data_IF_796191148904
#
_entry.id   IF_796191148904
#
_cell.length_a   1.000
_cell.length_b   1.000
_cell.length_c   1.000
_cell.angle_alpha   90.00
_cell.angle_beta   90.00
_cell.angle_gamma   90.00
#
_symmetry.space_group_name_H-M   'P 1'
#
loop_
_entity.id
_entity.type
_entity.pdbx_description
1 polymer ?
#
# COMPACT_ATOMS: atom_id res chain seq x y z
N UNK A 1 33.79 -1.74 -26.39
CA UNK A 1 33.30 -2.81 -25.88
C UNK A 1 31.91 -2.76 -26.92
N UNK A 2 32.14 -3.61 -27.97
CA UNK A 2 31.28 -3.78 -29.10
C UNK A 2 29.99 -4.30 -28.90
N UNK A 3 28.48 -3.90 -28.37
CA UNK A 3 27.32 -4.53 -28.05
C UNK A 3 27.32 -5.18 -29.80
N UNK A 4 27.43 -6.60 -29.60
CA UNK A 4 26.50 -6.80 -31.13
C UNK A 4 24.87 -7.42 -31.09
N UNK A 5 24.72 -6.70 -31.26
CA UNK A 5 22.51 -7.11 -31.55
C UNK A 5 22.51 -8.02 -32.56
N UNK A 6 22.82 -9.13 -32.01
CA UNK A 6 21.63 -10.17 -33.13
C UNK A 6 20.26 -9.96 -33.07
N UNK A 7 19.65 -9.49 -34.04
CA UNK A 7 18.29 -9.61 -34.70
C UNK A 7 17.88 -10.71 -34.93
N UNK A 8 17.02 -11.69 -34.61
CA UNK A 8 16.28 -12.57 -35.28
C UNK A 8 14.70 -12.27 -35.76
N UNK A 9 14.65 -12.27 -37.32
CA UNK A 9 13.74 -12.38 -38.20
C UNK A 9 12.77 -13.50 -37.70
N UNK A 10 11.81 -13.49 -37.48
CA UNK A 10 10.43 -14.56 -37.30
C UNK A 10 9.35 -13.75 -37.73
N UNK A 11 8.90 -14.13 -38.76
CA UNK A 11 7.63 -13.75 -39.48
C UNK A 11 7.39 -11.74 -39.58
N UNK A 12 8.15 -10.89 -39.73
CA UNK A 12 7.55 -9.68 -40.26
C UNK A 12 7.57 -9.10 -38.92
N UNK A 13 7.67 -9.83 -37.81
CA UNK A 13 7.10 -8.74 -36.15
C UNK A 13 8.75 -8.60 -35.47
N UNK A 14 8.74 -7.70 -35.43
CA UNK A 14 10.01 -6.60 -34.20
C UNK A 14 9.87 -7.54 -33.18
N UNK A 15 10.40 -7.94 -32.39
CA UNK A 15 10.45 -8.71 -30.82
C UNK A 15 11.07 -7.11 -30.35
N UNK A 16 10.17 -6.50 -30.04
CA UNK A 16 11.30 -5.41 -29.34
C UNK A 16 11.58 -6.19 -27.96
N UNK A 17 13.10 -6.11 -28.12
CA UNK A 17 14.14 -6.45 -27.09
C UNK A 17 13.80 -6.28 -25.70
N UNK A 18 13.13 -7.04 -24.95
CA UNK A 18 12.99 -6.90 -23.48
C UNK A 18 14.22 -5.73 -23.25
N UNK A 19 13.55 -4.83 -22.77
CA UNK A 19 14.48 -3.78 -22.15
C UNK A 19 15.08 -4.13 -20.76
N UNK A 20 16.02 -4.51 -20.26
CA UNK A 20 16.22 -5.02 -19.39
C UNK A 20 16.45 -3.15 -18.27
N UNK A 21 15.63 -3.32 -17.33
CA UNK A 21 15.93 -2.25 -16.20
C UNK A 21 17.14 -1.43 -16.48
N UNK A 22 17.64 -0.88 -17.04
CA UNK A 22 19.12 -0.30 -16.71
C UNK A 22 20.18 0.03 -15.25
N UNK A 23 18.58 0.11 -14.12
CA UNK A 23 18.96 0.48 -12.49
C UNK A 23 18.19 -0.29 -12.01
N UNK A 24 18.37 -0.93 -11.18
CA UNK A 24 17.63 -1.59 -10.08
C UNK A 24 17.14 -0.29 -9.31
N UNK A 25 16.01 -0.70 -9.04
CA UNK A 25 14.79 0.20 -8.01
C UNK A 25 15.22 -0.24 -7.07
N UNK A 26 15.17 0.55 -5.79
CA UNK A 26 14.59 0.50 -4.05
C UNK A 26 13.49 0.83 -3.83
N UNK A 27 12.97 -0.22 -3.90
CA UNK A 27 11.39 -0.04 -3.13
C UNK A 27 11.08 -0.20 -1.33
N UNK A 28 10.56 0.35 -0.50
CA UNK A 28 10.21 0.78 0.74
C UNK A 28 9.00 -0.17 0.99
N UNK A 29 8.54 -0.60 1.71
CA UNK A 29 7.35 -1.25 2.41
C UNK A 29 6.99 -0.98 3.67
N UNK A 30 5.90 -0.67 4.10
CA UNK A 30 6.04 -0.79 5.49
C UNK A 30 4.28 -1.16 5.68
N UNK A 31 3.94 -1.68 6.76
CA UNK A 31 2.42 -2.40 7.10
C UNK A 31 1.93 -1.63 8.54
N UNK A 32 0.75 -1.60 8.97
CA UNK A 32 0.31 -1.89 10.50
C UNK A 32 1.52 -2.80 11.23
N UNK A 33 1.14 -4.26 10.48
CA UNK A 33 1.92 -5.23 11.40
C UNK A 33 2.42 -6.64 9.85
N UNK A 34 3.23 -6.92 10.28
CA UNK A 34 3.09 -8.32 9.48
C UNK A 34 3.01 -9.39 9.89
N UNK A 35 2.24 -9.66 11.02
CA UNK A 35 1.77 -10.46 11.88
C UNK A 35 0.24 -10.79 11.80
N UNK A 36 -0.09 -9.76 11.01
CA UNK A 36 -1.64 -9.91 10.39
C UNK A 36 -1.30 -11.03 8.95
N UNK A 37 -2.07 -11.88 8.85
CA UNK A 37 -2.19 -12.73 7.69
C UNK A 37 -2.35 -12.32 6.27
N UNK A 38 -3.12 -11.30 6.67
CA UNK A 38 -3.74 -9.96 4.87
C UNK A 38 -2.45 -9.30 4.57
N UNK A 39 -1.46 -8.71 5.74
CA UNK A 39 -0.84 -7.80 5.27
C UNK A 39 0.63 -8.98 4.79
N UNK A 40 0.69 -9.89 5.22
CA UNK A 40 1.92 -10.72 4.71
C UNK A 40 1.36 -11.43 3.17
N UNK A 41 0.10 -11.64 3.25
CA UNK A 41 -0.21 -11.78 1.40
C UNK A 41 0.08 -11.14 0.91
N UNK A 42 -0.33 -10.10 0.90
CA UNK A 42 -0.13 -8.41 0.13
C UNK A 42 1.35 -7.97 0.32
N UNK A 43 2.32 -8.07 1.10
CA UNK A 43 3.63 -8.46 0.83
C UNK A 43 4.13 -9.20 0.12
N UNK A 44 4.06 -10.50 0.31
CA UNK A 44 4.47 -11.74 -0.61
C UNK A 44 4.10 -11.53 -1.93
N UNK A 45 3.03 -11.06 -2.35
CA UNK A 45 2.89 -10.60 -4.02
C UNK A 45 3.51 -9.34 -4.54
N UNK A 46 3.36 -8.50 -3.61
CA UNK A 46 4.62 -7.56 -4.01
C UNK A 46 6.14 -7.88 -4.40
N UNK A 47 6.26 -7.79 -3.21
CA UNK A 47 7.69 -8.78 -3.28
C UNK A 47 7.85 -9.81 -4.53
N UNK A 48 6.96 -10.66 -4.86
CA UNK A 48 7.49 -11.22 -5.82
C UNK A 48 7.43 -10.80 -7.42
N UNK A 49 6.39 -9.30 -7.57
CA UNK A 49 6.19 -8.51 -8.31
C UNK A 49 7.28 -8.10 -8.43
N UNK A 50 7.66 -7.18 -7.68
CA UNK A 50 9.46 -6.52 -7.40
C UNK A 50 10.31 -7.05 -8.21
N UNK A 51 10.51 -8.34 -7.34
CA UNK A 51 11.87 -8.95 -7.68
C UNK A 51 12.02 -9.55 -9.13
N UNK A 52 10.56 -9.94 -9.95
CA UNK A 52 9.96 -10.01 -11.33
C UNK A 52 11.10 -9.38 -12.40
N UNK A 53 10.88 -7.88 -11.77
CA UNK A 53 11.12 -6.44 -12.32
C UNK A 53 12.86 -6.49 -12.59
N UNK A 54 13.74 -7.64 -10.83
CA UNK A 54 14.48 -6.87 -11.40
C UNK A 54 15.01 -6.15 -10.06
N UNK A 55 13.90 -5.41 -9.42
CA UNK A 55 13.70 -4.60 -8.22
C UNK A 55 13.78 -4.89 -7.01
N UNK A 56 14.61 -4.33 -5.91
CA UNK A 56 14.86 -4.42 -4.29
C UNK A 56 13.63 -4.16 -3.95
N UNK A 57 12.93 -4.91 -2.79
CA UNK A 57 12.09 -4.61 -1.71
C UNK A 57 12.97 -4.43 -0.63
N UNK A 58 12.72 -3.35 0.07
CA UNK A 58 13.15 -2.94 1.85
C UNK A 58 11.76 -3.37 2.33
N UNK A 59 11.70 -4.16 3.39
CA UNK A 59 10.47 -4.10 4.10
C UNK A 59 10.43 -4.10 5.73
N UNK A 60 9.46 -3.38 6.12
CA UNK A 60 9.98 -3.00 7.68
C UNK A 60 8.48 -3.08 8.35
N UNK A 61 8.79 -3.94 9.55
CA UNK A 61 7.66 -4.31 10.42
C UNK A 61 7.40 -3.01 11.90
N UNK A 62 6.14 -2.43 11.84
CA UNK A 62 6.45 -1.75 12.73
C UNK A 62 6.22 -2.17 14.13
N UNK A 63 5.43 -2.87 14.04
CA UNK A 63 4.73 -3.71 14.70
C UNK A 63 3.52 -3.20 16.27
N UNK A 64 2.74 -2.36 15.04
CA UNK A 64 1.92 -1.36 15.32
C UNK A 64 2.12 -0.16 16.43
N UNK A 65 3.18 -0.14 15.97
CA UNK A 65 4.07 1.20 16.87
C UNK A 65 4.41 2.08 15.61
N UNK A 66 3.84 2.91 15.73
CA UNK A 66 3.64 4.44 15.25
C UNK A 66 5.09 5.40 15.09
N UNK A 67 5.83 5.19 15.94
CA UNK A 67 6.77 6.32 16.22
C UNK A 67 8.01 5.14 15.46
N UNK A 68 7.74 4.28 15.58
CA UNK A 68 8.74 2.92 14.85
C UNK A 68 8.75 3.31 13.68
N UNK A 69 7.13 2.85 13.21
CA UNK A 69 7.01 3.57 11.68
C UNK A 69 7.37 4.57 11.10
N UNK A 70 7.86 5.57 11.64
CA UNK A 70 8.15 6.96 11.05
C UNK A 70 9.53 7.03 10.94
N UNK A 71 10.17 6.27 12.39
CA UNK A 71 11.38 6.22 12.19
C UNK A 71 12.30 4.85 10.99
N UNK A 72 11.30 3.95 10.94
CA UNK A 72 11.47 3.27 9.84
C UNK A 72 11.94 3.76 8.67
N UNK A 73 10.26 4.52 8.10
CA UNK A 73 10.27 5.17 6.91
C UNK A 73 11.50 6.33 6.54
N UNK A 74 11.73 6.77 7.86
CA UNK A 74 13.10 7.82 7.73
C UNK A 74 14.04 7.14 7.26
N UNK A 75 14.65 5.82 7.93
CA UNK A 75 15.63 4.73 7.31
C UNK A 75 15.66 5.00 6.13
N UNK A 76 14.19 3.93 5.56
CA UNK A 76 14.15 3.87 4.11
C UNK A 76 14.54 4.80 3.19
N UNK A 77 14.09 6.36 3.59
CA UNK A 77 14.39 7.06 2.58
C UNK A 77 15.52 7.55 2.62
N UNK A 78 16.82 7.50 3.67
CA UNK A 78 17.68 7.66 3.64
C UNK A 78 18.60 6.37 2.75
N UNK A 79 18.31 5.24 3.17
CA UNK A 79 18.97 4.17 1.86
C UNK A 79 18.38 4.63 0.61
N UNK A 80 17.82 5.82 -0.10
CA UNK A 80 17.10 5.88 -1.54
C UNK A 80 16.18 5.23 -1.95
N UNK A 81 15.53 4.42 -1.29
CA UNK A 81 14.12 3.91 -2.03
C UNK A 81 13.81 5.56 -3.13
N UNK A 82 12.88 4.63 -3.83
CA UNK A 82 12.55 5.22 -5.20
C UNK A 82 11.19 5.36 -5.14
N UNK A 83 10.58 4.33 -4.05
CA UNK A 83 9.05 4.71 -4.10
C UNK A 83 8.84 3.87 -2.53
N UNK A 84 7.87 4.40 -1.85
CA UNK A 84 7.31 4.21 -0.58
C UNK A 84 6.07 3.39 -0.65
N UNK A 85 6.02 2.50 -0.03
CA UNK A 85 4.06 1.46 0.12
C UNK A 85 3.88 1.44 1.58
N UNK A 86 2.89 2.24 2.14
CA UNK A 86 2.71 2.06 3.22
C UNK A 86 0.93 1.87 3.68
N UNK A 87 0.95 1.22 4.73
CA UNK A 87 -0.13 1.16 5.03
C UNK A 87 0.33 1.66 7.05
N UNK A 88 -0.35 2.74 6.90
CA UNK A 88 -0.14 3.47 8.29
C UNK A 88 -0.52 2.82 9.76
N UNK A 89 0.00 2.67 10.31
CA UNK A 89 -0.42 2.21 11.74
C UNK A 89 -1.59 3.14 12.66
N UNK A 90 -1.31 4.61 11.97
CA UNK A 90 -2.65 5.59 12.16
C UNK A 90 -2.17 6.65 11.29
N UNK A 91 -3.30 7.40 10.58
CA UNK A 91 -3.70 7.92 9.61
C UNK A 91 -3.47 9.18 9.67
N UNK A 92 -3.31 9.67 11.22
CA UNK A 92 -2.34 11.15 11.41
C UNK A 92 -0.87 11.26 11.92
N UNK A 93 -0.55 10.23 12.60
CA UNK A 93 0.89 10.15 13.16
C UNK A 93 1.93 9.73 12.26
N UNK A 94 1.45 9.05 10.87
CA UNK A 94 2.50 9.01 9.61
C UNK A 94 2.67 10.37 9.26
N UNK A 95 2.01 11.26 9.15
CA UNK A 95 2.12 12.29 8.33
C UNK A 95 3.45 13.10 8.16
N UNK A 96 4.44 13.05 9.35
CA UNK A 96 5.32 13.80 9.67
C UNK A 96 6.53 12.84 8.71
N UNK A 97 6.53 11.83 8.38
CA UNK A 97 7.06 10.79 7.73
C UNK A 97 7.03 11.16 6.44
N UNK A 98 5.46 10.98 5.99
CA UNK A 98 4.82 11.06 4.51
C UNK A 98 5.29 12.57 3.97
N UNK A 99 5.76 13.84 4.48
CA UNK A 99 5.91 14.58 4.83
C UNK A 99 7.75 14.83 4.22
N UNK A 100 8.26 13.92 4.73
CA UNK A 100 9.51 13.41 4.21
C UNK A 100 9.87 13.00 3.35
N UNK A 101 8.96 11.88 2.61
CA UNK A 101 9.04 11.53 1.87
C UNK A 101 8.75 12.53 0.63
N UNK A 102 7.59 13.25 0.48
CA UNK A 102 7.61 14.86 -0.41
C UNK A 102 8.58 15.63 -0.23
N UNK A 103 9.69 16.06 0.21
CA UNK A 103 10.93 16.59 0.67
C UNK A 103 12.24 15.81 -0.21
N UNK A 104 12.07 14.87 -0.22
CA UNK A 104 13.11 13.84 -0.64
C UNK A 104 12.28 13.41 -2.34
N UNK A 105 11.36 13.99 -2.67
CA UNK A 105 10.66 13.39 -3.78
C UNK A 105 10.27 12.00 -4.53
N UNK A 106 10.34 11.21 -3.23
CA UNK A 106 9.70 9.69 -2.90
C UNK A 106 8.32 9.54 -3.29
N UNK A 107 7.70 9.03 -4.32
CA UNK A 107 6.25 8.75 -4.35
C UNK A 107 5.87 7.64 -3.25
N UNK A 108 4.29 7.87 -2.99
CA UNK A 108 3.88 7.25 -1.69
C UNK A 108 2.94 6.30 -2.20
N UNK A 109 2.71 5.20 -2.26
CA UNK A 109 1.48 4.45 -2.54
C UNK A 109 0.41 4.57 -0.59
N UNK A 110 -0.45 4.19 -0.68
CA UNK A 110 -0.87 4.20 0.79
C UNK A 110 -1.67 2.73 -0.18
N UNK A 111 -2.08 1.64 1.26
CA UNK A 111 -2.77 0.40 0.94
C UNK A 111 -3.48 0.63 1.77
N UNK A 112 -4.67 -0.17 1.40
CA UNK A 112 -6.38 -0.45 2.62
C UNK A 112 -6.41 0.44 3.44
N UNK A 113 -5.98 2.08 3.23
CA UNK A 113 -6.53 2.90 4.56
C UNK A 113 -5.99 3.94 3.87
N UNK A 114 -6.58 5.43 4.50
CA UNK A 114 -6.06 6.35 4.02
C UNK A 114 -5.20 7.44 5.42
N UNK A 115 -4.75 8.69 4.62
CA UNK A 115 -4.56 9.51 5.68
C UNK A 115 -5.21 10.84 5.52
N UNK A 116 -4.53 11.58 6.62
CA UNK A 116 -5.75 13.21 6.48
C UNK A 116 -5.19 14.05 5.65
N UNK A 117 -4.13 13.81 5.38
CA UNK A 117 -3.48 14.74 4.08
C UNK A 117 -3.06 13.73 2.68
N UNK A 118 -4.32 13.78 2.20
CA UNK A 118 -4.18 13.34 0.89
C UNK A 118 -3.18 13.62 -0.57
N UNK A 119 -2.65 15.17 -0.02
CA UNK A 119 -1.87 15.54 -1.01
C UNK A 119 -0.20 15.24 -0.34
N UNK A 120 -0.14 14.43 0.23
CA UNK A 120 1.49 13.71 0.79
C UNK A 120 1.26 12.48 -0.19
N UNK A 121 0.45 12.02 -0.65
CA UNK A 121 0.11 10.67 -1.79
C UNK A 121 -0.47 10.50 -2.82
N UNK A 122 0.57 10.03 -3.71
CA UNK A 122 0.73 9.59 -5.14
C UNK A 122 -0.56 9.08 -5.13
N UNK A 123 -0.92 7.93 -4.63
CA UNK A 123 -1.92 6.79 -4.69
C UNK A 123 -2.49 5.92 -4.05
N UNK A 124 -3.83 5.55 -3.75
CA UNK A 124 -4.51 5.28 -2.66
C UNK A 124 -4.72 3.74 -3.49
N UNK A 125 -4.69 3.19 -2.27
CA UNK A 125 -5.62 1.36 -3.39
C UNK A 125 -6.32 1.04 -1.61
N UNK A 126 -7.82 1.16 -2.05
CA UNK A 126 -8.24 0.86 -1.09
C UNK A 126 -9.49 0.12 -1.54
N UNK A 127 -10.09 -0.75 -0.77
CA UNK A 127 -11.75 -1.38 -0.84
C UNK A 127 -12.59 -0.43 -0.80
N UNK A 128 -13.59 -0.30 -0.96
CA UNK A 128 -14.71 0.33 -0.96
C UNK A 128 -15.78 -0.26 0.15
N UNK A 129 -15.14 0.30 1.30
CA UNK A 129 -15.17 0.29 2.71
C UNK A 129 -17.14 0.55 3.21
N UNK A 130 -17.19 2.09 2.66
CA UNK A 130 -18.93 2.48 2.67
C UNK A 130 -19.08 1.16 1.87
N UNK A 131 -19.33 1.47 1.07
CA UNK A 131 -20.31 0.77 0.22
C UNK A 131 -20.45 -1.02 1.08
N UNK A 132 -19.24 -1.48 1.68
CA UNK A 132 -18.77 -2.91 2.08
C UNK A 132 -20.21 -2.77 3.58
N UNK A 133 -19.81 -1.10 3.94
CA UNK A 133 -20.62 -1.11 5.81
C UNK A 133 -22.27 -1.47 4.80
N UNK A 134 -22.54 -0.49 3.82
CA UNK A 134 -23.87 0.11 3.31
C UNK A 134 -24.74 -1.54 3.15
N UNK A 135 -23.68 -2.78 2.40
CA UNK A 135 -24.30 -4.24 2.43
C UNK A 135 -24.70 -4.81 3.26
N UNK A 136 -23.58 -4.55 4.45
CA UNK A 136 -23.80 -5.23 5.70
C UNK A 136 -24.97 -4.73 6.36
N UNK A 137 -25.68 -3.71 6.55
CA UNK A 137 -26.71 -3.02 6.92
C UNK A 137 -28.13 -3.60 6.22
N UNK A 138 -27.95 -3.84 4.93
CA UNK A 138 -29.19 -4.12 4.02
C UNK A 138 -28.96 -5.76 3.86
N UNK A 139 -27.99 -6.17 4.53
CA UNK A 139 -28.37 -8.10 4.36
C UNK A 139 -28.65 -7.95 5.74
N UNK A 140 -28.76 -7.18 7.31
CA UNK A 140 -29.10 -7.41 8.56
C UNK A 140 -30.02 -7.21 8.22
N UNK A 141 -31.03 -6.19 7.31
CA UNK A 141 -32.37 -5.41 7.78
C UNK A 141 -33.06 -6.51 6.83
N UNK A 142 -32.37 -7.13 5.72
CA UNK A 142 -33.20 -8.55 5.11
C UNK A 142 -33.37 -9.61 5.93
N UNK A 143 -32.75 -10.11 6.91
CA UNK A 143 -32.88 -11.01 7.95
C UNK A 143 -33.80 -10.47 9.23
N UNK A 144 -33.54 -9.42 9.51
CA UNK A 144 -34.42 -9.46 10.89
C UNK A 144 -35.38 -8.47 10.40
N UNK A 145 -36.87 -8.37 11.34
CA UNK A 145 -37.21 -7.08 11.29
C UNK A 145 -37.17 -5.86 12.48
N UNK A 146 -36.33 -6.67 13.81
CA UNK A 146 -36.12 -6.03 14.46
C UNK A 146 -34.57 -6.92 15.17
N UNK A 147 -33.52 -5.85 15.96
CA UNK A 147 -32.62 -5.96 16.29
C UNK A 147 -31.85 -5.29 17.52
N UNK A 148 -31.01 -5.70 18.10
CA UNK A 148 -30.06 -5.03 18.82
C UNK A 148 -28.92 -4.95 18.33
N UNK A 149 -27.98 -3.98 17.93
CA UNK A 149 -27.00 -4.07 17.10
C UNK A 149 -25.35 -3.72 18.07
N UNK A 150 -24.68 -4.07 18.24
CA UNK A 150 -23.58 -3.98 18.40
C UNK A 150 -22.02 -3.52 17.44
N UNK A 151 -21.68 -2.58 17.37
CA UNK A 151 -20.64 -2.18 16.21
C UNK A 151 -19.78 -2.21 16.91
N UNK A 152 -18.50 -3.01 16.10
CA UNK A 152 -16.93 -2.82 16.62
C UNK A 152 -15.98 -2.21 15.53
N UNK A 153 -15.71 -0.87 16.08
CA UNK A 153 -15.14 -0.39 15.02
C UNK A 153 -13.25 -0.12 16.18
N UNK A 154 -12.58 0.18 14.97
CA UNK A 154 -11.19 0.70 15.66
C UNK A 154 -11.52 2.28 15.23
N UNK A 155 -10.90 3.16 16.08
CA UNK A 155 -11.14 4.79 15.72
C UNK A 155 -9.97 5.10 15.10
N UNK A 156 -8.80 4.43 14.96
CA UNK A 156 -7.77 4.51 14.85
C UNK A 156 -7.42 4.08 12.55
N UNK A 157 -8.49 3.86 12.54
CA UNK A 157 -8.83 3.59 10.61
C UNK A 157 -9.94 3.76 10.29
N UNK A 158 -9.16 4.60 9.09
CA UNK A 158 -10.15 5.59 8.10
C UNK A 158 -11.39 3.95 7.43
N UNK A 159 -10.67 3.31 6.59
CA UNK A 159 -11.50 2.06 6.49
C UNK A 159 -12.48 1.31 7.72
N UNK A 160 -12.61 1.38 8.93
CA UNK A 160 -13.23 1.04 9.83
C UNK A 160 -14.31 2.36 10.16
N UNK A 161 -13.97 3.83 9.54
CA UNK A 161 -14.73 4.73 10.01
C UNK A 161 -15.67 4.66 8.70
N UNK A 162 -15.07 3.98 7.51
CA UNK A 162 -16.08 4.41 6.28
C UNK A 162 -16.76 3.62 5.93
N UNK A 163 -16.60 1.91 6.62
CA UNK A 163 -17.29 0.62 7.02
C UNK A 163 -18.45 1.59 7.72
N UNK A 164 -18.31 1.91 9.13
CA UNK A 164 -19.56 2.14 10.26
C UNK A 164 -20.33 3.11 9.23
N UNK A 165 -19.83 4.60 8.86
CA UNK A 165 -20.73 5.48 8.25
C UNK A 165 -21.72 4.53 7.19
N UNK A 166 -21.29 3.82 6.22
CA UNK A 166 -22.05 2.71 5.60
C UNK A 166 -23.08 2.25 6.40
N UNK A 167 -22.95 1.36 6.92
CA UNK A 167 -23.77 0.55 7.98
C UNK A 167 -24.67 1.69 8.56
N UNK A 168 -24.22 3.05 9.03
CA UNK A 168 -25.63 3.76 9.75
C UNK A 168 -26.38 4.77 8.66
N UNK A 169 -26.18 4.32 7.43
CA UNK A 169 -26.86 4.84 6.58
C UNK A 169 -28.45 4.32 6.22
#
# INVERSE_FOLDING_TARGET
VVAVSVGIWVQGKFIDAVRLPTHTRMIGATYTTLSDPFYETINDEIQMQIKSNGDLLLVRDPGQDQERQNQEIEDMLNKGIELLIVNPVDYVGVTPALEKAREKGVPVILIDSKVDDPELVTCTITSNNYGAGLLDARHLISQTKSARIVLLSNSDSFSSWDRLSGFCQ
#
